data_IF_948931341925
#
_entry.id   IF_948931341925
#
_cell.length_a   1.000
_cell.length_b   1.000
_cell.length_c   1.000
_cell.angle_alpha   90.00
_cell.angle_beta   90.00
_cell.angle_gamma   90.00
#
_symmetry.space_group_name_H-M   'P 1'
#
loop_
_entity.id
_entity.type
_entity.pdbx_description
1 polymer ?
#
# COMPACT_ATOMS: atom_id res chain seq x y z
N UNK A 1 -8.82 -20.01 36.95
CA UNK A 1 -8.75 -19.28 35.75
C UNK A 1 -7.83 -18.31 35.34
N UNK A 2 -6.70 -17.86 35.24
CA UNK A 2 -6.59 -16.42 35.12
C UNK A 2 -7.37 -15.73 33.79
N UNK A 3 -7.79 -14.26 33.49
CA UNK A 3 -7.99 -13.67 32.23
C UNK A 3 -7.20 -13.22 31.84
N UNK A 4 -7.23 -12.92 30.89
CA UNK A 4 -6.01 -12.37 29.95
C UNK A 4 -5.80 -11.02 29.72
N UNK A 5 -5.50 -10.07 30.02
CA UNK A 5 -6.15 -8.44 29.64
C UNK A 5 -5.20 -7.96 28.45
N UNK A 6 -6.07 -8.39 27.10
CA UNK A 6 -5.76 -7.66 25.58
C UNK A 6 -5.84 -6.82 25.26
N UNK A 7 -6.04 -6.01 25.76
CA UNK A 7 -7.08 -4.97 25.81
C UNK A 7 -5.98 -3.76 24.78
N UNK A 8 -4.93 -3.82 24.04
CA UNK A 8 -3.72 -3.27 23.48
C UNK A 8 -4.70 -1.91 22.48
N UNK A 9 -4.81 -1.12 22.80
CA UNK A 9 -5.17 -0.18 21.38
C UNK A 9 -4.57 -0.01 20.65
N UNK A 10 -4.46 -1.19 19.54
CA UNK A 10 -2.90 -0.57 18.57
C UNK A 10 -3.42 0.05 17.74
N UNK A 11 -1.60 0.54 17.37
CA UNK A 11 -2.14 1.81 16.08
C UNK A 11 -2.82 0.97 14.86
N UNK A 12 -3.69 1.85 14.41
CA UNK A 12 -4.45 1.61 13.21
C UNK A 12 -3.59 1.18 12.12
N UNK A 13 -4.31 1.00 11.29
CA UNK A 13 -3.11 0.70 10.10
C UNK A 13 -3.10 2.17 9.27
N UNK A 14 -2.17 2.02 9.22
CA UNK A 14 -0.94 3.13 8.90
C UNK A 14 -1.91 3.71 7.28
N UNK A 15 -2.14 5.12 6.87
CA UNK A 15 -2.76 5.33 5.95
C UNK A 15 -1.64 5.20 5.04
N UNK A 16 -2.23 5.08 3.53
CA UNK A 16 -2.04 4.34 2.28
C UNK A 16 -0.67 4.73 1.99
N UNK A 17 0.47 3.76 1.67
CA UNK A 17 1.35 3.52 1.38
C UNK A 17 1.48 4.44 -0.09
N UNK A 18 2.49 5.50 -0.33
CA UNK A 18 2.96 5.91 -2.00
C UNK A 18 2.61 4.28 -2.98
N UNK A 19 2.00 5.06 -3.83
CA UNK A 19 1.10 4.19 -5.19
C UNK A 19 2.14 3.11 -5.32
N UNK A 20 1.89 2.03 -4.91
CA UNK A 20 3.19 0.49 -5.06
C UNK A 20 3.93 1.02 -6.52
N UNK A 21 5.37 1.56 -6.32
CA UNK A 21 6.37 1.23 -7.16
C UNK A 21 6.18 0.56 -8.22
N UNK A 22 5.35 -0.84 -7.75
CA UNK A 22 5.10 -2.09 -9.13
C UNK A 22 3.70 -1.99 -9.49
N UNK A 23 2.91 -1.11 -9.66
CA UNK A 23 1.88 -0.43 -10.63
C UNK A 23 2.26 0.59 -11.22
N UNK A 24 3.19 1.08 -11.54
CA UNK A 24 3.81 2.02 -12.11
C UNK A 24 3.85 1.77 -13.82
N UNK A 25 3.59 2.39 -14.20
CA UNK A 25 3.43 2.17 -15.85
C UNK A 25 4.99 1.78 -16.24
N UNK A 26 5.90 2.11 -15.69
CA UNK A 26 7.55 2.29 -15.69
C UNK A 26 7.79 0.86 -16.04
N UNK A 27 7.20 0.02 -14.78
CA UNK A 27 7.52 -1.42 -14.69
C UNK A 27 6.99 -2.32 -15.81
N UNK A 28 5.67 -1.77 -15.83
CA UNK A 28 4.85 -2.57 -16.99
C UNK A 28 5.72 -2.42 -18.63
N UNK A 29 5.78 -1.21 -18.98
CA UNK A 29 6.84 -0.98 -20.30
C UNK A 29 7.78 -1.65 -19.72
N UNK A 30 8.95 -1.34 -19.19
CA UNK A 30 9.82 -2.09 -19.03
C UNK A 30 9.95 -4.23 -19.51
N UNK A 31 8.96 -4.17 -18.42
CA UNK A 31 8.80 -5.77 -18.54
C UNK A 31 8.08 -6.04 -20.05
N UNK A 32 7.55 -5.69 -20.44
CA UNK A 32 7.11 -5.78 -21.91
C UNK A 32 8.17 -5.62 -23.33
N UNK A 33 8.81 -4.76 -22.98
CA UNK A 33 10.24 -4.04 -23.87
C UNK A 33 11.12 -5.55 -23.82
N UNK A 34 11.95 -5.56 -22.27
CA UNK A 34 12.20 -7.02 -22.21
C UNK A 34 12.30 -8.52 -22.50
N UNK A 35 10.99 -8.64 -22.10
CA UNK A 35 10.02 -9.68 -22.49
C UNK A 35 9.94 -9.77 -24.05
N UNK A 36 9.86 -8.89 -24.56
CA UNK A 36 9.52 -8.78 -26.42
C UNK A 36 11.11 -9.10 -26.86
N UNK A 37 12.10 -8.59 -26.45
CA UNK A 37 13.47 -9.07 -26.65
C UNK A 37 13.69 -10.80 -26.88
N UNK A 38 13.02 -11.08 -25.24
CA UNK A 38 13.92 -12.48 -25.02
C UNK A 38 12.95 -13.27 -26.23
N UNK A 39 11.49 -12.95 -26.09
CA UNK A 39 10.56 -14.03 -27.21
C UNK A 39 11.17 -13.59 -28.57
N UNK A 40 11.99 -12.76 -29.22
CA UNK A 40 12.39 -12.48 -30.26
C UNK A 40 13.64 -13.05 -30.51
N UNK A 41 14.69 -13.54 -28.85
CA UNK A 41 15.82 -14.63 -29.03
C UNK A 41 15.45 -15.95 -29.38
N UNK A 42 14.68 -16.24 -28.34
CA UNK A 42 13.64 -17.78 -28.41
C UNK A 42 12.73 -18.19 -29.67
N UNK A 43 12.92 -17.08 -30.68
CA UNK A 43 11.58 -16.93 -32.02
C UNK A 43 10.19 -17.46 -31.51
N UNK A 44 9.81 -16.98 -30.58
CA UNK A 44 8.69 -17.39 -29.89
C UNK A 44 7.91 -16.90 -30.80
N UNK A 45 7.22 -15.92 -31.01
CA UNK A 45 6.42 -15.60 -32.12
C UNK A 45 6.08 -16.53 -33.46
N UNK A 46 7.45 -16.42 -34.16
CA UNK A 46 7.27 -17.95 -35.24
C UNK A 46 6.82 -19.09 -34.43
N UNK A 47 6.60 -19.31 -33.72
CA UNK A 47 6.55 -20.93 -32.85
C UNK A 47 5.15 -20.89 -32.37
N UNK A 48 4.76 -19.65 -32.08
CA UNK A 48 2.97 -19.56 -31.28
C UNK A 48 3.18 -19.09 -29.94
N UNK A 49 3.94 -19.06 -29.53
CA UNK A 49 4.21 -18.79 -28.03
C UNK A 49 4.00 -17.28 -27.32
N UNK A 50 2.63 -17.33 -26.72
CA UNK A 50 2.18 -16.57 -25.58
C UNK A 50 2.88 -16.38 -24.05
N UNK A 51 3.11 -15.04 -23.67
CA UNK A 51 3.48 -14.99 -22.59
C UNK A 51 2.68 -14.14 -21.64
N UNK A 52 3.01 -14.32 -20.40
CA UNK A 52 2.55 -13.28 -19.49
C UNK A 52 3.79 -12.82 -18.45
N UNK A 53 4.18 -11.64 -17.88
CA UNK A 53 5.08 -11.14 -16.85
C UNK A 53 3.81 -10.85 -15.19
N UNK A 54 3.94 -11.37 -14.13
CA UNK A 54 3.11 -11.74 -13.02
C UNK A 54 3.79 -11.21 -12.10
N UNK A 55 3.57 -10.26 -10.92
CA UNK A 55 4.05 -9.85 -9.84
C UNK A 55 2.86 -10.64 -8.17
N UNK A 56 4.11 -11.03 -7.57
CA UNK A 56 3.38 -11.33 -6.27
C UNK A 56 3.93 -10.40 -5.14
N UNK A 57 2.69 -9.60 -4.60
CA UNK A 57 2.82 -9.17 -3.54
C UNK A 57 1.66 -9.18 -2.65
N UNK A 58 2.37 -9.53 -1.19
CA UNK A 58 1.22 -9.49 0.06
C UNK A 58 0.25 -10.42 -0.07
N UNK A 59 0.43 -11.74 -0.93
CA UNK A 59 -0.79 -12.82 -1.45
C UNK A 59 -1.64 -12.40 -2.32
N UNK A 60 -1.38 -11.19 -2.84
CA UNK A 60 -1.76 -10.58 -4.32
C UNK A 60 -1.03 -10.79 -5.56
N UNK A 61 -1.49 -11.72 -6.53
CA UNK A 61 -1.04 -11.69 -8.07
C UNK A 61 -1.55 -10.75 -8.93
N UNK A 62 -0.96 -9.88 -9.89
CA UNK A 62 -1.25 -9.79 -10.53
C UNK A 62 -0.12 -9.05 -12.08
N UNK A 63 -1.37 -10.02 -12.90
CA UNK A 63 -0.10 -10.16 -14.74
C UNK A 63 -0.04 -8.46 -14.76
N UNK A 64 1.11 -7.93 -15.00
CA UNK A 64 1.50 -6.77 -15.27
C UNK A 64 1.97 -6.47 -16.79
N UNK A 65 1.80 -7.32 -17.35
CA UNK A 65 2.34 -7.27 -18.95
C UNK A 65 1.58 -8.92 -19.50
N UNK A 66 1.20 -8.82 -21.07
CA UNK A 66 1.03 -10.06 -21.69
C UNK A 66 1.04 -9.75 -22.95
N UNK A 67 1.69 -10.82 -23.69
CA UNK A 67 1.85 -10.58 -25.28
C UNK A 67 0.21 -10.75 -25.95
N UNK A 68 -0.50 -11.32 -25.48
CA UNK A 68 -2.36 -11.76 -26.13
C UNK A 68 -2.92 -11.43 -24.89
N UNK A 69 -4.02 -11.44 -25.43
CA UNK A 69 -5.57 -11.32 -24.20
C UNK A 69 -5.50 -12.94 -23.72
N UNK A 70 -5.42 -14.10 -24.63
CA UNK A 70 -5.02 -15.05 -24.60
C UNK A 70 -4.22 -15.48 -23.53
N UNK A 71 -2.91 -15.10 -23.48
CA UNK A 71 -2.27 -15.55 -22.71
C UNK A 71 -2.40 -14.24 -21.39
N UNK A 72 -3.07 -13.82 -21.27
CA UNK A 72 -3.54 -12.58 -20.20
C UNK A 72 -4.50 -13.57 -19.27
N UNK A 73 -5.74 -13.81 -19.76
CA UNK A 73 -6.57 -14.78 -19.56
C UNK A 73 -6.19 -16.26 -18.66
N UNK A 74 -5.66 -16.84 -19.52
CA UNK A 74 -4.72 -18.12 -18.96
C UNK A 74 -3.27 -17.45 -18.00
N UNK A 75 -3.44 -16.69 -17.64
CA UNK A 75 -2.32 -16.04 -16.36
C UNK A 75 -3.72 -15.94 -15.31
N UNK A 76 -4.22 -15.50 -15.31
CA UNK A 76 -5.48 -14.80 -14.45
C UNK A 76 -6.02 -15.95 -13.83
N UNK A 77 -6.31 -16.96 -15.00
CA UNK A 77 -6.87 -18.21 -14.15
C UNK A 77 -5.91 -19.14 -13.99
N UNK A 78 -4.41 -19.06 -14.33
CA UNK A 78 -3.45 -19.49 -13.11
C UNK A 78 -3.36 -19.16 -11.84
N UNK A 79 -3.24 -17.80 -11.93
CA UNK A 79 -3.52 -17.06 -10.47
C UNK A 79 -4.57 -17.32 -9.40
N UNK A 80 -5.90 -18.17 -9.99
CA UNK A 80 -6.82 -17.94 -9.10
C UNK A 80 -6.43 -19.53 -8.53
N UNK A 81 -5.88 -20.13 -8.60
CA UNK A 81 -5.03 -21.11 -8.17
C UNK A 81 -4.64 -20.95 -6.41
N UNK A 82 -4.20 -21.48 -5.60
CA UNK A 82 -4.03 -21.38 -5.04
C UNK A 82 -2.33 -22.03 -4.48
N UNK A 83 -2.45 -23.15 -5.59
CA UNK A 83 -1.26 -23.76 -5.78
C UNK A 83 -1.33 -23.90 -7.25
N UNK A 84 -0.08 -24.47 -8.12
CA UNK A 84 0.27 -24.25 -9.62
C UNK A 84 1.56 -24.09 -10.32
N UNK A 85 1.81 -24.09 -11.24
CA UNK A 85 3.07 -24.32 -11.93
C UNK A 85 3.77 -22.66 -11.54
N UNK A 86 3.72 -21.87 -11.70
CA UNK A 86 4.01 -20.39 -11.50
C UNK A 86 4.13 -20.29 -9.74
N UNK A 87 3.08 -20.58 -9.07
CA UNK A 87 2.98 -20.58 -7.47
C UNK A 87 4.40 -21.25 -7.02
N UNK A 88 4.54 -22.54 -7.66
CA UNK A 88 5.90 -23.80 -7.31
C UNK A 88 7.14 -23.00 -7.77
N UNK A 89 7.17 -22.12 -8.98
CA UNK A 89 7.97 -21.98 -9.39
C UNK A 89 9.07 -20.81 -8.57
N UNK A 90 7.72 -19.56 -8.18
CA UNK A 90 7.88 -18.71 -7.18
C UNK A 90 8.33 -19.29 -5.61
N UNK A 91 8.00 -20.20 -5.29
CA UNK A 91 7.68 -20.71 -3.88
C UNK A 91 9.18 -21.80 -4.28
N UNK A 92 9.75 -21.92 -4.92
CA UNK A 92 10.93 -22.84 -4.91
C UNK A 92 12.23 -21.89 -5.68
N UNK A 93 12.13 -21.08 -6.32
CA UNK A 93 13.03 -20.06 -6.83
C UNK A 93 13.45 -21.14 -8.32
N UNK A 94 13.12 -21.90 -8.79
CA UNK A 94 13.53 -23.23 -9.70
C UNK A 94 12.31 -23.02 -11.20
N UNK A 95 12.68 -23.45 -12.06
CA UNK A 95 11.59 -23.73 -13.32
C UNK A 95 11.11 -24.56 -13.24
N UNK A 96 9.62 -24.22 -13.80
CA UNK A 96 8.77 -25.37 -13.49
C UNK A 96 8.38 -25.49 -15.10
N UNK A 97 8.35 -26.56 -16.11
CA UNK A 97 8.03 -26.97 -17.34
C UNK A 97 6.75 -27.95 -17.10
N UNK A 98 5.91 -27.59 -18.02
CA UNK A 98 4.90 -28.98 -18.17
C UNK A 98 5.18 -28.99 -19.87
N UNK A 99 5.77 -30.25 -20.32
CA UNK A 99 5.76 -30.42 -21.52
C UNK A 99 4.46 -31.01 -22.21
N UNK A 100 3.48 -31.51 -21.34
CA UNK A 100 2.68 -31.80 -21.93
C UNK A 100 1.23 -31.55 -20.90
N UNK A 101 0.78 -30.78 -21.11
CA UNK A 101 -0.65 -30.42 -19.73
C UNK A 101 -1.62 -31.84 -19.49
N UNK A 102 -1.94 -32.01 -20.94
CA UNK A 102 -2.55 -34.17 -20.84
C UNK A 102 -2.42 -34.58 -20.09
N UNK A 103 -0.70 -34.97 -20.25
CA UNK A 103 -0.11 -36.45 -19.25
C UNK A 103 0.34 -35.76 -17.76
N UNK A 104 0.71 -34.40 -17.60
CA UNK A 104 0.94 -34.26 -16.15
C UNK A 104 -0.10 -34.32 -15.29
N UNK A 105 0.27 -35.07 -13.91
CA UNK A 105 -0.57 -35.16 -13.09
C UNK A 105 -0.44 -34.48 -11.56
N UNK A 106 0.82 -33.14 -11.32
CA UNK A 106 1.04 -32.73 -10.49
C UNK A 106 -0.40 -31.69 -10.19
N UNK A 107 -0.92 -31.40 -10.84
CA UNK A 107 -1.77 -29.73 -10.81
C UNK A 107 -2.96 -30.10 -11.85
N UNK A 108 -3.92 -31.40 -11.55
CA UNK A 108 -4.54 -31.71 -12.59
C UNK A 108 -6.10 -30.77 -13.22
N UNK A 109 -6.43 -29.94 -11.54
CA UNK A 109 -7.40 -28.65 -11.77
C UNK A 109 -6.87 -27.70 -12.69
N UNK A 110 -5.55 -27.42 -12.56
CA UNK A 110 -5.53 -26.22 -13.34
C UNK A 110 -4.86 -26.57 -14.57
N UNK A 111 -4.53 -27.68 -15.04
CA UNK A 111 -4.26 -28.57 -16.34
C UNK A 111 -5.54 -28.21 -17.09
N UNK A 112 -6.51 -29.05 -16.17
CA UNK A 112 -7.52 -28.83 -16.95
C UNK A 112 -8.36 -27.27 -17.25
N UNK A 113 -8.17 -26.68 -16.22
CA UNK A 113 -8.34 -25.05 -16.81
C UNK A 113 -7.94 -24.23 -17.96
N UNK A 114 -6.42 -24.60 -18.04
CA UNK A 114 -5.68 -23.76 -18.69
C UNK A 114 -5.79 -24.46 -20.22
N UNK A 115 -5.87 -25.35 -20.17
CA UNK A 115 -6.20 -26.53 -21.32
C UNK A 115 -7.75 -26.27 -22.14
N UNK A 116 -8.60 -25.23 -21.61
CA UNK A 116 -9.50 -24.63 -21.83
C UNK A 116 -9.21 -22.99 -22.54
N UNK A 117 -7.91 -22.66 -22.14
CA UNK A 117 -7.79 -21.23 -22.76
C UNK A 117 -6.69 -22.07 -24.00
N UNK A 118 -6.68 -23.23 -24.29
CA UNK A 118 -5.62 -23.51 -25.35
C UNK A 118 -4.48 -23.72 -25.27
N UNK A 119 -4.01 -23.77 -23.99
CA UNK A 119 -2.96 -23.93 -23.65
C UNK A 119 -2.53 -25.54 -23.26
N UNK A 120 -1.23 -26.23 -24.08
CA UNK A 120 -0.84 -27.51 -23.93
C UNK A 120 0.09 -27.77 -23.51
N UNK A 121 1.37 -26.94 -23.50
CA UNK A 121 2.57 -26.98 -22.69
C UNK A 121 2.59 -25.16 -22.20
N UNK A 122 3.92 -25.49 -21.12
CA UNK A 122 4.11 -24.01 -20.48
C UNK A 122 5.53 -24.19 -19.76
N UNK A 123 6.21 -23.01 -19.80
CA UNK A 123 7.06 -22.62 -18.95
C UNK A 123 7.07 -21.61 -17.74
N UNK A 124 7.11 -21.85 -16.55
CA UNK A 124 7.03 -20.87 -15.55
C UNK A 124 8.40 -20.52 -14.85
N UNK A 125 8.78 -19.31 -15.26
CA UNK A 125 10.14 -18.50 -15.05
C UNK A 125 10.37 -18.01 -14.12
N UNK A 126 10.53 -17.70 -12.71
CA UNK A 126 10.92 -17.28 -11.27
C UNK A 126 11.16 -16.21 -11.60
N UNK A 127 11.32 -14.92 -11.08
CA UNK A 127 12.23 -13.74 -11.33
C UNK A 127 12.77 -13.31 -9.77
N UNK A 128 13.73 -14.14 -9.46
CA UNK A 128 13.93 -13.35 -8.03
C UNK A 128 14.13 -12.38 -7.40
N UNK A 129 13.53 -11.68 -6.76
CA UNK A 129 13.71 -10.24 -6.24
C UNK A 129 13.93 -10.72 -5.04
N UNK A 130 14.65 -9.87 -4.43
CA UNK A 130 14.79 -10.07 -2.51
C UNK A 130 13.68 -9.36 -2.00
N UNK A 131 13.38 -9.55 -0.54
CA UNK A 131 12.32 -8.86 0.19
C UNK A 131 10.73 -9.67 0.36
N UNK A 132 9.91 -9.23 0.58
CA UNK A 132 8.29 -9.34 0.20
C UNK A 132 7.49 -9.16 -1.02
N UNK A 133 8.12 -9.25 -2.45
CA UNK A 133 7.64 -8.95 -3.54
C UNK A 133 8.69 -9.95 -4.14
N UNK A 134 7.84 -11.00 -5.11
CA UNK A 134 8.26 -11.96 -6.33
C UNK A 134 7.68 -11.42 -7.33
N UNK A 135 8.49 -12.36 -8.59
CA UNK A 135 8.35 -11.92 -9.88
C UNK A 135 8.02 -13.15 -10.82
N UNK A 136 6.94 -13.53 -11.59
CA UNK A 136 7.58 -14.62 -12.93
C UNK A 136 7.45 -14.54 -14.02
N UNK A 137 7.57 -14.85 -15.41
CA UNK A 137 6.71 -14.89 -16.19
C UNK A 137 6.63 -16.68 -16.65
N UNK A 138 5.41 -16.26 -17.14
CA UNK A 138 4.87 -17.80 -17.64
C UNK A 138 4.63 -17.69 -19.17
N UNK A 139 5.25 -18.59 -19.83
CA UNK A 139 5.32 -18.56 -21.47
C UNK A 139 4.72 -19.88 -21.81
N UNK A 140 3.42 -19.92 -22.63
CA UNK A 140 2.43 -20.74 -23.09
C UNK A 140 2.65 -21.11 -24.41
N UNK A 141 2.15 -22.35 -24.31
CA UNK A 141 2.31 -22.84 -26.04
C UNK A 141 0.48 -23.85 -26.69
N UNK A 142 0.37 -23.21 -26.99
CA UNK A 142 -0.69 -24.13 -27.72
C UNK A 142 -0.70 -25.69 -28.61
N UNK A 143 0.60 -26.24 -28.24
CA UNK A 143 1.34 -27.46 -28.34
C UNK A 143 1.90 -28.13 -27.72
N UNK A 144 1.80 -29.33 -27.60
CA UNK A 144 2.77 -30.05 -26.18
C UNK A 144 4.36 -29.68 -26.59
N UNK A 145 5.13 -30.26 -25.72
CA UNK A 145 6.56 -30.21 -26.17
C UNK A 145 7.57 -29.23 -26.63
N UNK A 146 6.70 -28.17 -26.52
CA UNK A 146 6.89 -26.47 -27.55
C UNK A 146 8.07 -26.06 -26.90
N UNK A 147 8.67 -26.47 -25.67
CA UNK A 147 9.77 -25.76 -25.14
C UNK A 147 11.26 -26.82 -25.22
N UNK A 148 12.46 -26.08 -25.50
CA UNK A 148 13.88 -26.79 -25.52
C UNK A 148 14.66 -26.96 -24.41
N UNK A 149 15.97 -27.65 -24.44
CA UNK A 149 16.94 -27.02 -23.36
C UNK A 149 17.51 -25.77 -23.47
N UNK A 150 17.76 -25.30 -25.23
CA UNK A 150 17.75 -23.98 -25.63
C UNK A 150 17.29 -22.89 -25.02
N UNK A 151 15.68 -22.96 -24.79
CA UNK A 151 14.77 -22.10 -24.45
C UNK A 151 14.87 -22.12 -22.60
N UNK A 152 15.44 -23.00 -22.17
CA UNK A 152 15.50 -22.87 -20.67
C UNK A 152 16.75 -21.92 -20.14
N UNK A 153 18.03 -22.49 -21.03
CA UNK A 153 19.36 -21.87 -20.83
C UNK A 153 19.19 -19.63 -20.98
N UNK A 154 18.19 -19.69 -22.20
CA UNK A 154 17.70 -18.52 -22.56
C UNK A 154 16.93 -18.00 -21.38
N UNK A 155 15.85 -18.43 -20.94
CA UNK A 155 15.00 -18.42 -20.12
C UNK A 155 15.60 -18.03 -18.53
N UNK A 156 16.81 -18.55 -18.70
CA UNK A 156 17.86 -18.46 -17.12
C UNK A 156 18.40 -17.48 -17.02
N UNK A 157 18.93 -17.07 -18.34
CA UNK A 157 19.68 -15.53 -18.52
C UNK A 157 18.75 -14.53 -18.14
N UNK A 158 17.79 -14.52 -19.14
CA UNK A 158 17.29 -13.41 -19.38
C UNK A 158 16.19 -13.37 -17.68
N UNK A 159 15.75 -14.30 -16.91
CA UNK A 159 15.42 -13.88 -15.57
C UNK A 159 16.53 -13.53 -14.48
N UNK A 160 17.77 -14.15 -14.99
CA UNK A 160 18.65 -13.25 -14.21
C UNK A 160 18.61 -11.32 -14.47
N UNK A 161 18.58 -11.12 -15.63
CA UNK A 161 19.07 -9.90 -16.15
C UNK A 161 17.46 -9.31 -15.44
N UNK A 162 16.47 -9.61 -15.70
CA UNK A 162 15.09 -8.97 -15.11
C UNK A 162 15.26 -9.26 -13.62
N UNK A 163 15.69 -9.77 -12.41
CA UNK A 163 15.94 -10.26 -11.82
C UNK A 163 16.92 -8.50 -11.09
N UNK A 164 17.97 -8.18 -11.73
CA UNK A 164 18.50 -7.17 -11.27
C UNK A 164 18.33 -6.25 -11.97
N UNK A 165 17.68 -5.72 -12.53
CA UNK A 165 16.82 -4.49 -12.62
C UNK A 165 15.63 -4.03 -11.73
N UNK A 166 14.17 -5.13 -11.63
CA UNK A 166 13.82 -5.44 -10.32
C UNK A 166 14.48 -5.13 -9.42
N UNK A 167 15.09 -5.83 -9.00
CA UNK A 167 15.84 -5.82 -7.40
C UNK A 167 15.90 -3.97 -7.01
N UNK A 168 16.49 -3.23 -8.01
CA UNK A 168 16.44 -1.90 -7.84
C UNK A 168 15.44 -1.22 -7.61
N UNK A 169 14.29 -1.32 -8.80
CA UNK A 169 12.94 -0.40 -8.31
C UNK A 169 12.46 -0.98 -6.84
N UNK A 170 12.38 -2.44 -6.45
CA UNK A 170 11.78 -3.29 -5.30
C UNK A 170 12.95 -2.43 -4.00
N UNK A 171 13.83 -2.35 -3.93
CA UNK A 171 14.57 -1.46 -3.09
C UNK A 171 14.52 -0.25 -2.61
N UNK A 172 13.93 0.66 -3.73
CA UNK A 172 13.60 1.64 -4.01
C UNK A 172 12.51 1.98 -3.66
N UNK A 173 11.32 1.30 -3.70
CA UNK A 173 9.90 1.13 -3.00
C UNK A 173 10.07 0.77 -1.91
N UNK A 174 10.73 -0.28 -1.43
CA UNK A 174 10.67 -0.76 0.08
C UNK A 174 11.36 0.43 1.24
N UNK A 175 12.29 1.33 0.59
CA UNK A 175 12.98 2.48 1.27
C UNK A 175 11.90 3.67 1.34
N UNK A 176 11.05 3.67 0.41
CA UNK A 176 10.35 4.93 0.09
C UNK A 176 9.07 4.71 0.87
N UNK A 177 8.59 3.61 1.30
CA UNK A 177 7.44 2.97 2.14
C UNK A 177 7.69 2.86 3.38
N UNK A 178 9.44 2.82 3.61
CA UNK A 178 9.45 2.78 5.19
C UNK A 178 9.65 3.70 5.60
N UNK A 179 10.50 5.13 4.73
CA UNK A 179 10.67 6.54 4.87
C UNK A 179 9.16 6.78 5.12
N UNK A 180 7.97 6.86 4.84
CA UNK A 180 6.40 7.19 4.60
C UNK A 180 5.79 6.83 5.87
N UNK A 181 6.04 5.40 6.46
CA UNK A 181 6.04 4.80 7.81
C UNK A 181 6.26 5.15 8.59
N UNK A 182 8.03 6.11 8.86
CA UNK A 182 8.64 6.58 9.71
C UNK A 182 7.52 8.19 9.95
N UNK A 183 7.53 9.03 8.80
CA UNK A 183 6.96 9.73 8.55
C UNK A 183 5.28 10.19 9.54
N UNK A 184 4.83 9.27 9.35
CA UNK A 184 3.76 8.63 9.40
C UNK A 184 3.37 8.65 11.20
N UNK A 185 4.45 7.71 11.51
CA UNK A 185 4.42 7.73 13.06
C UNK A 185 4.51 8.74 13.98
N UNK A 186 5.68 9.64 12.92
CA UNK A 186 6.21 10.61 14.13
C UNK A 186 5.17 11.91 14.07
N UNK A 187 4.15 12.12 12.85
CA UNK A 187 3.04 13.33 12.71
C UNK A 187 2.38 12.59 13.75
N UNK A 188 1.86 11.31 13.86
CA UNK A 188 1.17 10.48 14.77
C UNK A 188 1.38 11.05 16.06
N UNK A 189 2.66 11.02 16.78
CA UNK A 189 3.08 10.73 17.68
C UNK A 189 3.01 12.92 18.29
N UNK A 190 3.47 13.44 17.30
CA UNK A 190 3.42 14.78 17.49
C UNK A 190 1.70 15.08 17.60
N UNK A 191 0.68 14.81 16.77
CA UNK A 191 -0.76 15.12 17.20
C UNK A 191 -1.62 14.59 18.19
N UNK A 192 -0.33 13.06 18.64
CA UNK A 192 -1.34 12.54 19.85
C UNK A 192 -0.60 13.63 21.17
N UNK A 193 0.40 13.90 20.95
CA UNK A 193 1.02 14.88 22.38
C UNK A 193 0.59 16.38 21.81
N UNK A 194 0.34 16.89 21.08
CA UNK A 194 -0.79 18.20 20.87
C UNK A 194 -2.10 18.03 21.45
N UNK A 195 -2.94 16.95 21.05
CA UNK A 195 -3.96 16.32 21.45
C UNK A 195 -4.13 16.31 23.20
N UNK A 196 -2.81 15.72 23.55
CA UNK A 196 -2.87 15.53 25.28
C UNK A 196 -2.54 17.20 25.71
N UNK A 197 -1.53 17.74 25.39
CA UNK A 197 -1.27 19.27 25.63
C UNK A 197 -2.76 20.18 25.98
N UNK A 198 -3.44 19.95 24.88
CA UNK A 198 -4.46 20.90 24.51
C UNK A 198 -5.63 20.28 25.88
N UNK A 199 -6.38 18.99 25.86
CA UNK A 199 -6.70 18.49 27.11
C UNK A 199 -6.05 18.96 28.31
N UNK A 200 -4.98 19.27 28.81
CA UNK A 200 -4.03 19.00 29.95
C UNK A 200 -4.70 20.93 30.01
N UNK A 201 -4.77 21.91 28.85
CA UNK A 201 -4.88 22.79 29.22
C UNK A 201 -6.02 23.18 29.37
N UNK A 202 -6.84 22.94 28.20
CA UNK A 202 -8.34 23.24 28.09
C UNK A 202 -9.14 22.70 29.65
N UNK A 203 -9.07 21.48 29.61
CA UNK A 203 -10.00 20.35 30.68
C UNK A 203 -9.26 20.79 31.87
N UNK A 204 -7.98 21.13 32.32
CA UNK A 204 -7.31 20.73 33.53
C UNK A 204 -6.75 19.50 33.66
N UNK A 205 -7.07 18.29 32.74
CA UNK A 205 -6.63 17.08 32.97
C UNK A 205 -5.21 16.78 33.56
N UNK A 206 -4.66 15.45 34.29
CA UNK A 206 -3.21 15.49 34.21
C UNK A 206 -3.22 14.60 32.81
N UNK A 207 -1.04 14.46 32.47
CA UNK A 207 -1.05 13.37 31.29
C UNK A 207 -1.74 12.53 31.08
N UNK A 208 -1.57 11.78 32.15
CA UNK A 208 -2.12 10.30 32.23
C UNK A 208 -4.02 10.08 31.77
N UNK A 209 -4.49 11.56 32.28
CA UNK A 209 -6.37 11.88 32.43
C UNK A 209 -6.16 11.90 30.57
N UNK A 210 -5.68 12.70 30.06
CA UNK A 210 -5.96 12.73 28.69
C UNK A 210 -5.09 12.08 28.01
N UNK A 211 -4.60 11.56 28.09
CA UNK A 211 -4.06 9.67 27.43
C UNK A 211 -5.08 9.14 27.58
N UNK A 212 -5.67 8.80 28.54
CA UNK A 212 -6.79 7.51 28.80
C UNK A 212 -8.15 8.44 28.14
N UNK A 213 -8.32 9.57 27.99
CA UNK A 213 -9.36 10.24 26.91
C UNK A 213 -9.36 9.93 25.90
N UNK A 214 -8.06 10.06 25.48
CA UNK A 214 -8.17 9.76 23.82
C UNK A 214 -8.27 8.27 23.49
N UNK A 215 -7.45 7.11 24.02
CA UNK A 215 -7.50 5.56 24.20
C UNK A 215 -8.83 6.10 24.06
N UNK A 216 -9.80 6.15 25.41
CA UNK A 216 -11.37 5.91 25.52
C UNK A 216 -11.46 6.94 24.42
N UNK A 217 -11.54 7.36 23.57
CA UNK A 217 -12.31 8.17 22.48
C UNK A 217 -12.01 7.36 21.34
N UNK A 218 -11.02 6.95 21.13
CA UNK A 218 -10.37 5.96 19.96
C UNK A 218 -11.39 4.31 20.17
N UNK A 219 -11.35 4.19 21.24
CA UNK A 219 -12.04 2.50 21.68
C UNK A 219 -13.85 3.34 21.00
N UNK A 220 -13.88 4.39 21.64
CA UNK A 220 -15.87 4.40 21.99
C UNK A 220 -16.18 4.90 20.37
N UNK A 221 -15.10 5.19 19.27
CA UNK A 221 -15.80 5.60 17.99
C UNK A 221 -14.85 4.67 17.09
N UNK A 222 -14.31 3.25 17.32
CA UNK A 222 -14.07 2.64 16.29
C UNK A 222 -12.51 3.25 15.81
N UNK A 223 -12.08 4.39 16.27
CA UNK A 223 -11.11 4.94 15.26
C UNK A 223 -9.77 4.80 15.64
N UNK A 224 -9.08 5.06 15.10
CA UNK A 224 -7.62 5.30 15.87
C UNK A 224 -6.63 6.00 16.27
N UNK A 225 -5.73 6.03 17.58
CA UNK A 225 -5.39 7.14 18.60
C UNK A 225 -4.88 8.53 17.95
N UNK A 226 -4.58 8.21 16.60
CA UNK A 226 -4.42 9.46 15.72
C UNK A 226 -5.45 10.32 14.94
N UNK A 227 -6.21 9.71 14.80
CA UNK A 227 -7.87 10.50 14.27
C UNK A 227 -8.58 10.73 15.44
N UNK A 228 -8.67 10.03 16.63
CA UNK A 228 -8.79 9.98 17.62
C UNK A 228 -8.13 11.49 18.78
N UNK A 229 -7.24 11.83 18.74
CA UNK A 229 -6.16 13.01 18.71
C UNK A 229 -6.59 14.39 17.94
N UNK A 230 -6.64 13.84 16.19
CA UNK A 230 -7.00 14.79 15.34
C UNK A 230 -8.48 15.92 15.83
N UNK A 231 -9.54 14.81 16.00
CA UNK A 231 -10.71 15.58 16.46
C UNK A 231 -10.63 16.34 17.66
N UNK A 232 -9.30 16.10 18.33
CA UNK A 232 -9.37 16.84 19.70
C UNK A 232 -8.70 18.15 19.37
N UNK A 233 -7.57 18.24 18.81
CA UNK A 233 -7.16 19.63 17.94
C UNK A 233 -7.47 19.98 16.92
N UNK A 234 -8.17 19.33 15.73
CA UNK A 234 -9.09 19.90 15.42
C UNK A 234 -10.53 20.16 14.70
N UNK A 235 -11.53 20.43 16.44
CA UNK A 235 -12.77 20.20 16.23
C UNK A 235 -13.66 20.58 15.18
N UNK A 236 -13.79 20.36 13.88
CA UNK A 236 -14.53 20.41 13.52
C UNK A 236 -14.15 20.19 11.53
N UNK A 237 -13.46 19.32 11.46
CA UNK A 237 -12.87 18.85 9.82
C UNK A 237 -13.43 17.91 9.14
N UNK A 238 -13.97 16.91 9.52
CA UNK A 238 -14.91 15.95 8.69
C UNK A 238 -15.96 15.71 9.20
N UNK A 239 -16.89 16.84 8.43
CA UNK A 239 -18.60 15.74 7.97
C UNK A 239 -18.34 14.81 5.93
N UNK A 240 -18.59 13.87 6.42
CA UNK A 240 -17.99 12.57 5.52
C UNK A 240 -19.54 11.85 5.50
N UNK A 241 -20.80 12.60 4.91
CA UNK A 241 -21.49 11.93 3.94
C UNK A 241 -21.77 10.56 4.56
N UNK A 242 -23.21 10.54 5.63
CA UNK A 242 -23.95 10.14 4.84
C UNK A 242 -24.04 8.59 5.38
N UNK A 243 -23.93 7.96 5.85
CA UNK A 243 -24.34 6.44 6.44
C UNK A 243 -24.88 6.23 7.44
N UNK A 244 -26.05 5.45 6.93
CA UNK A 244 -27.52 6.05 7.60
C UNK A 244 -27.40 4.52 9.04
N UNK A 245 -27.12 4.96 9.91
CA UNK A 245 -27.09 3.65 11.38
C UNK A 245 -28.58 3.94 11.63
N UNK A 246 -29.39 2.66 11.76
CA UNK A 246 -30.67 2.53 12.59
C UNK A 246 -30.50 2.48 14.03
N UNK A 247 -31.97 3.24 14.26
CA UNK A 247 -31.75 3.65 15.81
C UNK A 247 -32.50 2.14 16.66
N UNK A 248 -31.38 1.86 17.24
CA UNK A 248 -31.83 1.27 18.53
C UNK A 248 -31.37 1.60 20.31
N UNK A 249 -32.33 1.70 21.06
CA UNK A 249 -32.03 1.05 22.17
C UNK A 249 -30.50 1.84 23.26
N UNK A 250 -31.16 2.86 24.27
CA UNK A 250 -30.38 3.40 25.45
C UNK A 250 -30.46 1.81 26.32
N UNK A 251 -29.41 1.24 26.62
CA UNK A 251 -29.22 0.85 28.07
C UNK A 251 -28.20 1.20 28.66
N UNK A 252 -29.12 1.86 29.73
CA UNK A 252 -28.71 2.70 30.53
C UNK A 252 -27.45 1.46 31.64
N UNK A 253 -25.69 1.49 31.60
CA UNK A 253 -24.63 1.32 32.81
C UNK A 253 -24.42 2.67 33.24
N UNK A 254 -24.01 2.32 34.68
CA UNK A 254 -24.54 3.15 36.01
C UNK A 254 -22.51 3.82 36.19
N UNK A 255 -22.36 5.58 36.44
CA UNK A 255 -21.12 5.63 36.82
C UNK A 255 -20.11 6.19 36.11
N UNK A 256 -20.69 7.40 35.33
CA UNK A 256 -19.64 8.60 35.09
C UNK A 256 -20.25 9.45 35.25
N UNK A 257 -20.28 10.66 35.96
CA UNK A 257 -21.10 11.29 35.30
C UNK A 257 -21.38 12.73 34.72
N UNK A 258 -22.09 13.16 33.71
CA UNK A 258 -22.52 14.04 32.64
C UNK A 258 -20.97 15.27 32.65
N UNK A 259 -20.59 15.14 31.88
CA UNK A 259 -20.02 16.85 31.39
C UNK A 259 -21.23 17.02 30.23
N UNK A 260 -21.27 18.64 30.82
CA UNK A 260 -22.91 19.68 30.13
C UNK A 260 -22.20 19.34 28.88
N UNK A 261 -22.95 19.33 27.88
CA UNK A 261 -22.94 19.67 26.13
C UNK A 261 -23.10 21.64 25.83
N UNK A 262 -22.50 21.65 25.18
CA UNK A 262 -22.64 23.47 24.84
C UNK A 262 -23.96 23.67 24.13
N UNK A 263 -24.63 24.49 24.51
CA UNK A 263 -25.53 25.29 24.07
C UNK A 263 -25.34 26.02 22.85
N UNK A 264 -26.15 25.47 21.69
CA UNK A 264 -26.16 26.46 20.07
C UNK A 264 -26.93 27.31 20.26
N UNK A 265 -26.95 28.33 20.77
CA UNK A 265 -27.52 29.73 21.00
C UNK A 265 -27.21 31.16 21.50
N UNK A 266 -27.12 32.08 19.80
CA UNK A 266 -26.82 33.66 20.21
C UNK A 266 -26.09 34.08 21.28
N UNK A 267 -25.40 34.91 20.74
CA UNK A 267 -24.64 36.53 21.41
C UNK A 267 -24.30 37.47 20.50
N UNK A 268 -25.30 38.39 20.25
CA UNK A 268 -25.49 39.49 19.33
C UNK A 268 -24.13 40.39 19.77
N UNK A 269 -23.54 41.03 18.95
CA UNK A 269 -22.10 42.85 18.72
C UNK A 269 -23.09 43.09 19.33
N UNK A 270 -22.81 44.05 20.33
CA UNK A 270 -22.84 45.17 20.94
C UNK A 270 -21.77 46.11 19.65
N UNK A 271 -22.42 47.20 19.34
CA UNK A 271 -21.41 48.39 18.27
C UNK A 271 -21.07 49.06 19.67
N UNK A 272 -20.44 49.86 19.57
CA UNK A 272 -19.96 50.79 20.37
C UNK A 272 -18.85 51.74 20.58
N UNK A 273 -17.73 52.74 20.05
CA UNK A 273 -17.12 53.36 19.87
C UNK A 273 -16.05 53.91 20.10
N UNK A 274 -14.98 54.15 19.24
CA UNK A 274 -13.42 54.61 20.16
C UNK A 274 -13.53 55.73 21.02
N UNK A 275 -12.12 56.38 21.30
CA UNK A 275 -11.54 57.41 21.10
C UNK A 275 -10.38 57.53 20.45
N UNK A 276 -10.34 58.79 19.56
CA UNK A 276 -8.69 58.91 19.28
C UNK A 276 -8.19 59.88 20.10
N UNK A 277 -6.76 59.85 20.19
CA UNK A 277 -5.59 60.98 20.29
C UNK A 277 -4.77 60.65 20.86
N UNK A 278 -3.19 61.15 20.60
CA UNK A 278 -2.52 61.83 19.47
C UNK A 278 -1.09 62.08 19.75
N UNK A 279 -0.43 62.39 18.31
CA UNK A 279 1.27 62.70 18.65
C UNK A 279 2.40 62.10 18.99
N UNK A 280 3.61 62.18 18.68
CA UNK A 280 3.71 62.59 17.34
C UNK A 280 5.55 62.64 17.08
N UNK A 281 5.76 62.51 15.77
CA UNK A 281 6.91 63.13 14.85
C UNK A 281 8.79 62.11 15.86
N UNK A 282 9.37 60.76 15.12
CA UNK A 282 9.61 61.16 13.81
C UNK A 282 10.97 61.68 13.72
N UNK A 283 11.56 60.74 13.18
CA UNK A 283 13.29 61.49 12.68
C UNK A 283 13.76 60.17 11.70
N UNK A 284 14.02 60.39 10.71
CA UNK A 284 14.90 58.95 9.82
C UNK A 284 15.90 59.64 9.43
N UNK A 285 17.36 58.68 8.05
CA UNK A 285 18.25 58.28 9.14
C UNK A 285 19.99 59.07 7.92
N UNK A 286 20.89 58.81 7.41
CA UNK A 286 21.38 57.44 7.00
C UNK A 286 22.87 57.59 7.97
N UNK A 287 23.97 57.42 7.44
CA UNK A 287 24.34 56.15 6.16
C UNK A 287 25.37 55.13 6.60
N UNK A 288 25.68 54.73 5.51
CA UNK A 288 26.21 53.14 5.36
C UNK A 288 27.85 53.44 5.54
N UNK A 289 28.68 52.50 5.44
CA UNK A 289 29.81 52.27 5.44
C UNK A 289 30.57 50.72 4.59
N UNK A 290 30.78 50.82 3.54
CA UNK A 290 31.78 49.67 2.97
C UNK A 290 33.02 49.01 3.77
N UNK A 291 33.55 47.83 3.14
CA UNK A 291 34.50 47.09 4.05
C UNK A 291 35.29 45.83 4.15
N UNK A 292 35.49 45.51 2.59
CA UNK A 292 36.36 44.79 2.10
C UNK A 292 36.86 43.80 2.94
N UNK A 293 37.39 42.77 2.24
CA UNK A 293 38.21 41.27 2.14
C UNK A 293 39.66 41.73 1.93
N UNK A 294 40.42 40.38 2.72
CA UNK A 294 41.43 39.86 2.42
C UNK A 294 41.26 38.74 2.73
#
# INVERSE_FOLDING_TARGET
MAADPTGQVGWGPLPVTPEPVFDSKDVEDYLWEVTRDFMTGIKGERRGLGWAATLFRLGKARTLAASTEQAREADREQCSFADGPVMEAVRTGEFVLLSDLGRDRRWPGYSSAAAGHGVQSLLSVPILTEGATSAAITLYAAAPHSFTSDDLVQSQSYAHQVSRALRVVVRTAERAEATAGLAVVQSSLILVDLAVRSLMNEYGLTREGALRFLQTQAVHHEVDLRDAALNVVAPGGVDRGGGQVPARRQETYDGVAELPRPSAAGRDFPTGKSPRKEAAAGKEPPPAAEGRTA
#
